data_IF_229981975271
#
_entry.id   IF_229981975271
#
_cell.length_a   1.000
_cell.length_b   1.000
_cell.length_c   1.000
_cell.angle_alpha   90.00
_cell.angle_beta   90.00
_cell.angle_gamma   90.00
#
_symmetry.space_group_name_H-M   'P 1'
#
loop_
_entity.id
_entity.type
_entity.pdbx_description
1 polymer ?
#
# COMPACT_ATOMS: atom_id res chain seq x y z
N UNK A 1 -2.66 23.43 -8.55
CA UNK A 1 -3.00 22.41 -7.32
C UNK A 1 -3.26 20.78 -8.26
N UNK A 2 -2.62 19.80 -7.35
CA UNK A 2 -3.25 18.38 -7.89
C UNK A 2 -4.68 17.68 -7.62
N UNK A 3 -5.41 17.61 -8.20
CA UNK A 3 -6.54 16.81 -8.36
C UNK A 3 -7.18 15.81 -6.97
N UNK A 4 -6.11 15.21 -7.00
CA UNK A 4 -5.68 13.96 -5.55
C UNK A 4 -5.89 14.72 -4.16
N UNK A 5 -5.74 16.10 -4.43
CA UNK A 5 -5.91 16.70 -2.90
C UNK A 5 -7.23 17.05 -2.85
N UNK A 6 -7.97 17.40 -3.43
CA UNK A 6 -9.19 18.06 -3.70
C UNK A 6 -10.29 17.26 -3.72
N UNK A 7 -10.44 15.94 -4.51
CA UNK A 7 -11.15 14.83 -4.92
C UNK A 7 -10.68 13.69 -4.19
N UNK A 8 -10.57 12.90 -3.24
CA UNK A 8 -10.07 12.24 -2.95
C UNK A 8 -10.53 10.67 -3.16
N UNK A 9 -12.27 10.76 -3.67
CA UNK A 9 -12.69 9.74 -4.22
C UNK A 9 -12.09 9.35 -5.28
N UNK A 10 -12.11 10.27 -6.42
CA UNK A 10 -11.72 9.98 -7.77
C UNK A 10 -9.55 9.96 -7.58
N UNK A 11 -8.90 10.04 -6.71
CA UNK A 11 -7.73 9.68 -6.72
C UNK A 11 -7.95 8.05 -6.15
N UNK A 12 -8.66 7.52 -5.45
CA UNK A 12 -8.35 6.45 -4.59
C UNK A 12 -8.58 5.65 -5.99
N UNK A 13 -9.67 5.26 -6.97
CA UNK A 13 -9.82 5.34 -8.03
C UNK A 13 -8.88 4.81 -8.68
N UNK A 14 -8.38 5.90 -9.47
CA UNK A 14 -6.96 6.44 -9.87
C UNK A 14 -5.93 5.55 -9.60
N UNK A 15 -6.24 5.33 -8.23
CA UNK A 15 -5.00 4.63 -7.76
C UNK A 15 -5.32 2.85 -8.34
N UNK A 16 -6.57 2.72 -7.79
CA UNK A 16 -6.80 1.48 -8.21
C UNK A 16 -6.78 0.86 -9.40
N UNK A 17 -7.32 1.92 -10.07
CA UNK A 17 -6.90 1.52 -11.54
C UNK A 17 -5.35 1.16 -12.35
N UNK A 18 -4.80 1.88 -11.82
CA UNK A 18 -3.12 2.35 -11.97
C UNK A 18 -2.75 0.62 -11.48
N UNK A 19 -2.99 0.50 -10.19
CA UNK A 19 -2.53 -0.72 -9.81
C UNK A 19 -2.99 -1.89 -10.71
N UNK A 20 -4.07 -2.15 -11.08
CA UNK A 20 -4.83 -3.30 -11.29
C UNK A 20 -3.58 -3.26 -13.07
N UNK A 21 -3.82 -2.46 -13.42
CA UNK A 21 -3.36 -2.49 -14.96
C UNK A 21 -1.71 -2.52 -15.05
N UNK A 22 -1.25 -1.76 -14.02
CA UNK A 22 0.58 -1.57 -14.37
C UNK A 22 1.09 -2.10 -12.91
N UNK A 23 0.77 -2.37 -12.02
CA UNK A 23 1.46 -2.63 -11.21
C UNK A 23 1.30 -4.35 -10.69
N UNK A 24 0.32 -4.80 -11.09
CA UNK A 24 -0.12 -6.40 -11.05
C UNK A 24 0.26 -6.68 -12.19
N UNK A 25 -0.04 -6.41 -13.76
CA UNK A 25 0.53 -6.88 -14.49
C UNK A 25 1.92 -6.94 -14.70
N UNK A 26 2.71 -5.61 -14.41
CA UNK A 26 3.86 -6.37 -14.38
C UNK A 26 5.16 -7.15 -13.30
N UNK A 27 4.04 -6.72 -11.97
CA UNK A 27 4.82 -7.75 -11.13
C UNK A 27 4.58 -9.70 -11.23
N UNK A 28 3.39 -9.97 -12.07
CA UNK A 28 2.78 -11.21 -12.57
C UNK A 28 3.83 -11.60 -13.07
N UNK A 29 4.93 -10.76 -13.70
CA UNK A 29 5.84 -11.65 -14.86
C UNK A 29 7.20 -11.97 -14.21
N UNK A 30 7.51 -11.47 -12.61
CA UNK A 30 8.33 -11.69 -11.58
C UNK A 30 7.85 -12.84 -10.51
N UNK A 31 6.76 -12.90 -10.21
CA UNK A 31 6.57 -13.47 -9.02
C UNK A 31 4.71 -13.64 -9.17
N UNK A 32 4.26 -14.83 -8.33
CA UNK A 32 2.85 -15.60 -8.69
C UNK A 32 2.37 -14.84 -7.49
N UNK A 33 1.20 -13.76 -7.64
CA UNK A 33 0.52 -13.24 -6.10
C UNK A 33 -0.29 -14.02 -5.79
N UNK A 34 -0.59 -14.69 -4.93
CA UNK A 34 -1.16 -15.68 -4.37
C UNK A 34 -2.03 -15.28 -2.63
N UNK A 35 -2.89 -16.19 -2.91
CA UNK A 35 -3.90 -15.79 -1.13
C UNK A 35 -2.03 -15.75 -0.10
N UNK A 36 -1.16 -16.30 -0.05
CA UNK A 36 0.00 -16.13 1.14
C UNK A 36 0.63 -14.92 0.32
N UNK A 37 1.01 -14.37 -0.15
CA UNK A 37 1.57 -13.42 -0.70
C UNK A 37 1.23 -11.92 0.03
N UNK A 38 2.23 -11.50 0.41
CA UNK A 38 2.17 -10.18 1.33
C UNK A 38 2.60 -9.17 1.25
N UNK A 39 1.89 -8.04 0.97
CA UNK A 39 2.03 -6.72 -0.04
C UNK A 39 2.04 -5.86 0.99
N UNK A 40 3.10 -5.14 0.93
CA UNK A 40 2.82 -3.89 1.83
C UNK A 40 3.30 -2.55 1.23
N UNK A 41 2.43 -1.36 1.66
CA UNK A 41 2.56 -0.31 0.74
C UNK A 41 2.74 0.74 1.85
N UNK A 42 3.95 1.60 1.91
CA UNK A 42 4.62 2.91 2.67
C UNK A 42 4.16 3.89 1.90
N UNK A 43 3.25 5.14 2.87
CA UNK A 43 2.67 6.28 2.26
C UNK A 43 1.54 5.55 1.96
N UNK A 44 0.32 4.73 2.27
CA UNK A 44 -0.10 4.62 1.73
C UNK A 44 -1.89 4.89 1.30
N UNK A 45 -1.87 6.28 2.12
CA UNK A 45 -2.82 7.11 1.87
C UNK A 45 -3.95 6.21 2.14
N UNK A 46 -5.08 6.28 1.66
CA UNK A 46 -6.49 5.26 1.63
C UNK A 46 -6.26 4.12 1.36
N UNK A 47 -5.31 3.61 0.54
CA UNK A 47 -5.10 2.16 -0.02
C UNK A 47 -5.79 1.96 -1.40
N UNK A 48 -5.26 3.32 -2.14
CA UNK A 48 -5.99 2.85 -2.97
C UNK A 48 -5.58 1.96 -4.40
N UNK A 49 -4.11 1.75 -4.29
CA UNK A 49 -2.69 0.70 -4.88
C UNK A 49 -2.91 -0.36 -4.12
N UNK A 50 -3.19 -0.82 -3.42
CA UNK A 50 -3.49 -2.00 -2.23
C UNK A 50 -5.06 -2.88 -3.33
N UNK A 51 -6.06 -1.88 -3.46
CA UNK A 51 -6.95 -2.67 -3.44
C UNK A 51 -7.09 -4.07 -4.39
N UNK A 52 -6.47 -4.15 -5.66
CA UNK A 52 -6.17 -5.16 -6.69
C UNK A 52 -5.61 -6.13 -6.28
N UNK A 53 -4.52 -5.91 -5.35
CA UNK A 53 -3.74 -7.17 -4.18
C UNK A 53 -4.82 -7.91 -3.38
N UNK A 54 -5.69 -7.17 -2.64
CA UNK A 54 -6.48 -7.33 -1.79
C UNK A 54 -7.70 -8.42 -2.56
N UNK A 55 -8.04 -7.53 -3.50
CA UNK A 55 -8.74 -8.67 -4.48
C UNK A 55 -8.10 -9.79 -5.17
N UNK A 56 -7.41 -10.28 -5.07
CA UNK A 56 -6.46 -11.37 -5.44
C UNK A 56 -6.22 -12.18 -4.29
N UNK A 57 -6.63 -11.86 -3.11
CA UNK A 57 -7.13 -12.27 -1.82
C UNK A 57 -5.37 -12.29 -1.18
N UNK A 58 -4.50 -11.32 -1.38
CA UNK A 58 -3.14 -11.13 -0.64
C UNK A 58 -3.51 -10.78 0.47
N UNK A 59 -2.29 -11.18 1.10
CA UNK A 59 -2.62 -9.57 2.84
C UNK A 59 -1.67 -8.46 2.37
N UNK A 60 -2.81 -7.47 2.45
CA UNK A 60 -1.88 -5.80 2.32
C UNK A 60 -1.95 -5.62 3.39
N UNK A 61 -1.02 -4.51 3.62
CA UNK A 61 -0.70 -3.82 5.18
C UNK A 61 -0.18 -2.30 4.26
N UNK A 62 -0.93 -1.53 4.83
CA UNK A 62 0.03 -0.35 4.58
C UNK A 62 -0.26 1.01 5.82
N UNK A 63 0.88 1.33 5.36
CA UNK A 63 1.49 2.09 6.57
C UNK A 63 1.69 3.44 6.16
N UNK A 64 0.85 5.23 7.32
CA UNK A 64 0.94 6.33 6.21
C UNK A 64 0.81 6.82 7.67
N UNK A 65 1.34 8.37 7.96
CA UNK A 65 1.69 9.00 8.88
C UNK A 65 -0.06 9.85 9.33
N UNK A 66 -0.61 9.93 8.30
CA UNK A 66 -1.71 10.67 8.22
C UNK A 66 -2.70 10.14 8.61
N UNK A 67 -3.11 9.90 10.14
CA UNK A 67 -4.25 9.03 10.90
C UNK A 67 -5.37 8.89 10.12
N UNK A 68 -5.97 10.39 9.87
CA UNK A 68 -7.68 10.40 8.92
C UNK A 68 -7.40 9.42 7.43
N UNK A 69 -6.22 9.65 7.21
CA UNK A 69 -6.04 8.43 5.75
C UNK A 69 -6.46 7.01 6.42
N UNK A 70 -5.61 6.77 7.14
CA UNK A 70 -5.69 5.42 7.78
C UNK A 70 -6.97 4.92 8.12
N UNK A 71 -7.44 5.67 8.43
CA UNK A 71 -9.07 5.63 9.29
C UNK A 71 -10.14 5.50 7.97
N UNK A 72 -9.68 6.41 6.81
CA UNK A 72 -10.74 6.04 5.55
C UNK A 72 -10.11 4.45 4.72
N UNK A 73 -8.72 4.44 4.84
CA UNK A 73 -8.35 3.28 4.62
C UNK A 73 -9.17 1.64 5.00
N UNK A 74 -9.56 2.01 6.35
CA UNK A 74 -9.99 0.74 7.50
C UNK A 74 -11.26 0.63 6.96
N UNK A 75 -12.28 1.73 6.92
CA UNK A 75 -13.05 1.68 6.42
C UNK A 75 -14.03 1.37 5.17
N UNK A 76 -12.65 1.70 3.90
CA UNK A 76 -13.10 1.25 2.76
C UNK A 76 -12.41 -0.34 2.63
N UNK A 77 -11.79 -0.93 3.35
CA UNK A 77 -11.46 -2.33 3.12
C UNK A 77 -12.20 -3.25 3.90
N UNK A 78 -12.65 -2.71 5.03
CA UNK A 78 -13.68 -3.85 5.60
C UNK A 78 -14.75 -4.35 4.53
N UNK A 79 -15.20 -4.04 3.66
CA UNK A 79 -15.98 -4.69 2.48
C UNK A 79 -15.29 -5.39 2.05
N UNK A 80 -14.11 -5.25 1.37
CA UNK A 80 -13.03 -5.55 0.66
C UNK A 80 -12.20 -6.80 1.12
N UNK A 81 -11.70 -7.08 2.36
CA UNK A 81 -10.66 -8.31 2.63
C UNK A 81 -10.67 -7.82 3.77
N UNK A 82 -10.58 -9.01 4.46
CA UNK A 82 -10.46 -9.66 5.84
C UNK A 82 -8.79 -9.96 6.10
N UNK A 83 -8.23 -9.84 5.40
CA UNK A 83 -6.04 -9.93 5.02
C UNK A 83 -5.81 -8.68 4.87
N UNK A 84 -6.30 -7.16 5.28
CA UNK A 84 -5.94 -5.65 5.45
C UNK A 84 -5.64 -5.66 6.09
N UNK A 85 -4.66 -4.91 6.76
CA UNK A 85 -3.95 -4.40 7.63
C UNK A 85 -3.54 -2.65 7.44
N UNK A 86 -4.04 -1.61 8.29
CA UNK A 86 -3.45 0.00 7.90
C UNK A 86 -2.92 0.65 9.50
N UNK A 87 -1.51 0.85 9.09
CA UNK A 87 -1.27 1.41 10.43
C UNK A 87 -0.86 2.29 10.80
N UNK A 88 -1.45 3.80 11.40
CA UNK A 88 -0.95 5.01 11.44
C UNK A 88 0.27 5.11 12.06
N UNK A 89 1.65 5.15 10.94
CA UNK A 89 2.85 4.84 11.75
C UNK A 89 3.92 5.98 11.10
N UNK A 90 5.17 5.85 11.61
CA UNK A 90 6.27 6.62 10.22
C UNK A 90 6.91 5.39 10.41
N UNK A 91 7.25 5.00 9.08
CA UNK A 91 7.80 4.09 8.67
C UNK A 91 9.41 4.02 8.97
N UNK A 92 9.99 5.17 9.14
CA UNK A 92 11.43 5.39 9.39
C UNK A 92 11.64 4.80 10.73
N UNK A 93 10.51 4.53 11.46
CA UNK A 93 10.34 3.93 12.79
C UNK A 93 10.34 2.77 13.21
N UNK A 94 9.23 1.98 12.02
CA UNK A 94 8.94 0.60 12.18
C UNK A 94 9.77 0.05 12.17
N UNK A 95 9.49 -1.79 13.20
CA UNK A 95 10.46 -2.66 13.27
C UNK A 95 10.92 -3.43 11.46
N UNK A 96 11.99 -3.45 11.63
CA UNK A 96 11.96 -4.63 10.45
C UNK A 96 11.85 -5.79 10.67
N UNK A 97 10.68 -7.26 10.37
CA UNK A 97 10.77 -8.09 10.34
C UNK A 97 11.96 -8.94 10.13
N UNK A 98 11.83 -9.79 11.37
CA UNK A 98 13.28 -10.95 11.79
C UNK A 98 12.87 -12.24 11.25
N UNK A 99 11.67 -12.97 11.14
CA UNK A 99 11.20 -13.97 10.44
C UNK A 99 10.93 -13.87 9.41
N UNK A 100 11.10 -15.07 8.10
CA UNK A 100 10.67 -14.90 6.91
C UNK A 100 9.11 -14.65 6.76
N UNK A 101 8.52 -15.73 8.05
CA UNK A 101 7.44 -15.60 7.40
C UNK A 101 6.65 -14.29 7.76
N UNK A 102 7.18 -13.40 8.46
CA UNK A 102 6.67 -12.11 8.36
C UNK A 102 7.25 -11.00 7.73
N UNK A 103 7.89 -11.39 6.67
CA UNK A 103 8.47 -10.53 5.54
C UNK A 103 7.68 -10.80 4.49
N UNK A 104 7.76 -9.07 3.79
CA UNK A 104 6.74 -9.06 2.48
C UNK A 104 7.39 -9.61 1.51
N UNK A 105 6.58 -9.95 0.44
CA UNK A 105 6.89 -10.53 -1.03
C UNK A 105 7.15 -9.08 -1.79
N UNK A 106 6.21 -8.08 -1.28
CA UNK A 106 6.42 -6.77 -2.68
C UNK A 106 6.25 -5.58 -1.48
N UNK A 107 7.14 -4.50 -1.68
CA UNK A 107 6.69 -3.27 -1.08
C UNK A 107 6.63 -2.30 -2.27
N UNK A 108 5.21 -1.12 -1.82
CA UNK A 108 5.36 -0.47 -2.86
C UNK A 108 5.60 0.72 -1.90
N UNK A 109 6.68 1.83 -2.53
CA UNK A 109 7.25 3.06 -2.49
C UNK A 109 6.01 4.10 -3.58
N UNK A 110 5.20 4.17 -3.60
CA UNK A 110 4.77 5.20 -4.07
C UNK A 110 4.40 6.33 -3.75
N UNK A 111 5.15 7.37 -4.71
CA UNK A 111 5.09 8.95 -4.43
C UNK A 111 5.51 9.03 -2.84
N UNK A 112 6.78 8.24 -2.72
CA UNK A 112 7.03 8.15 -0.98
C UNK A 112 8.74 9.07 -1.23
N UNK A 113 8.95 8.44 -2.12
CA UNK A 113 10.42 9.01 -1.88
C UNK A 113 10.87 10.40 -1.96
N UNK A 114 10.18 11.33 -2.47
CA UNK A 114 10.00 12.53 -2.47
C UNK A 114 10.11 13.13 -0.60
N UNK A 115 9.54 12.72 -0.44
CA UNK A 115 8.99 12.81 1.20
C UNK A 115 9.76 12.75 2.01
N UNK A 116 10.99 11.60 1.75
CA UNK A 116 11.90 10.97 2.24
C UNK A 116 13.19 12.46 2.53
N UNK A 117 13.32 12.24 3.93
CA UNK A 117 15.05 12.78 3.76
C UNK A 117 15.71 12.34 3.26
N UNK A 118 17.11 12.94 2.58
CA UNK A 118 17.87 12.57 1.64
C UNK A 118 18.60 11.41 2.03
N UNK A 119 19.06 11.42 3.52
CA UNK A 119 20.24 10.54 4.31
C UNK A 119 19.12 9.31 4.92
N UNK A 120 17.86 9.57 4.49
CA UNK A 120 17.11 8.37 4.54
C UNK A 120 16.38 7.30 3.27
N UNK A 121 16.66 8.33 2.09
CA UNK A 121 16.44 7.78 0.98
C UNK A 121 16.90 6.65 0.02
N UNK A 122 18.25 5.98 0.76
CA UNK A 122 19.13 5.25 0.35
C UNK A 122 18.26 3.71 1.05
N UNK A 123 17.47 3.45 0.84
CA UNK A 123 16.45 2.43 1.50
C UNK A 123 17.24 0.84 0.24
#
# INVERSE_FOLDING_TARGET
>A
MQKRHTDRKMYFRDLEITSKEFYISYLSDFTELTPKSRILEVGCGEGGNLVPFAQLGCKVTGIDIAECRIKEAKAYFSEISNHATFVCSDFMQSPVPCNEEDKYDVILLHDVIEHVPLNSATL
#
